data_IF_299704371951
#
_entry.id   IF_299704371951
#
_cell.length_a   1.000
_cell.length_b   1.000
_cell.length_c   1.000
_cell.angle_alpha   90.00
_cell.angle_beta   90.00
_cell.angle_gamma   90.00
#
_symmetry.space_group_name_H-M   'P 1'
#
loop_
_entity.id
_entity.type
_entity.pdbx_description
1 polymer ?
#
# COMPACT_ATOMS: atom_id res chain seq x y z
N UNK A 1 7.62 -11.04 16.03
CA UNK A 1 6.22 -9.97 15.88
C UNK A 1 7.33 -9.21 14.66
N UNK A 2 6.94 -9.15 13.31
CA UNK A 2 6.87 -8.12 12.36
C UNK A 2 6.12 -7.22 12.82
N UNK A 3 6.64 -5.80 12.59
CA UNK A 3 5.62 -4.33 11.81
C UNK A 3 5.67 -4.25 10.55
N UNK A 4 4.41 -4.03 9.88
CA UNK A 4 4.29 -4.08 8.15
C UNK A 4 3.95 -2.33 8.19
N UNK A 5 4.53 -1.43 7.92
CA UNK A 5 3.85 -0.12 7.47
C UNK A 5 3.07 -0.36 5.80
N UNK A 6 2.12 0.60 5.93
CA UNK A 6 1.40 0.33 4.41
C UNK A 6 0.98 1.56 4.27
N UNK A 7 0.84 2.01 2.95
CA UNK A 7 0.03 3.22 2.57
C UNK A 7 -1.59 2.72 1.91
N UNK A 8 -2.53 3.49 2.50
CA UNK A 8 -4.16 2.82 2.56
C UNK A 8 -4.56 4.55 1.58
N UNK A 9 -5.21 4.92 0.67
CA UNK A 9 -5.90 6.09 0.54
C UNK A 9 -7.37 6.02 1.06
N UNK A 10 -6.93 6.74 2.29
CA UNK A 10 -8.39 6.69 2.72
C UNK A 10 -9.31 7.46 2.90
N UNK A 11 -10.51 7.34 3.28
CA UNK A 11 -12.04 7.95 3.03
C UNK A 11 -12.52 7.89 4.36
N UNK A 12 -13.37 8.49 5.09
CA UNK A 12 -14.22 8.62 6.56
C UNK A 12 -14.93 6.85 6.59
N UNK A 13 -15.58 6.82 5.24
CA UNK A 13 -16.11 5.10 5.51
C UNK A 13 -14.86 3.85 5.30
N UNK A 14 -14.08 4.08 4.80
CA UNK A 14 -12.72 3.37 4.78
C UNK A 14 -12.77 2.48 6.38
N UNK A 15 -12.13 3.20 7.28
CA UNK A 15 -11.83 2.91 8.36
C UNK A 15 -12.53 1.83 8.77
N UNK A 16 -13.61 1.91 8.93
CA UNK A 16 -14.37 0.86 9.94
C UNK A 16 -14.29 -0.72 8.73
N UNK A 17 -14.09 -0.26 7.37
CA UNK A 17 -14.06 -1.09 6.84
C UNK A 17 -12.51 -2.36 6.88
N UNK A 18 -11.44 -1.21 6.84
CA UNK A 18 -10.10 -1.30 7.39
C UNK A 18 -10.20 -2.43 8.33
N UNK A 19 -10.57 -1.82 9.41
CA UNK A 19 -10.64 -2.63 10.39
C UNK A 19 -11.54 -4.24 10.92
N UNK A 20 -12.42 -4.31 10.18
CA UNK A 20 -12.81 -5.43 9.91
C UNK A 20 -12.44 -6.53 9.02
N UNK A 21 -11.66 -6.27 7.57
CA UNK A 21 -10.72 -6.45 6.57
C UNK A 21 -9.64 -7.43 7.68
N UNK A 22 -8.84 -6.79 8.38
CA UNK A 22 -7.50 -6.61 9.49
C UNK A 22 -8.06 -7.62 10.50
N UNK A 23 -9.49 -7.48 11.27
CA UNK A 23 -9.36 -8.45 12.25
C UNK A 23 -10.32 -9.67 12.03
N UNK A 24 -9.92 -10.04 10.55
CA UNK A 24 -10.17 -11.83 9.64
C UNK A 24 -8.69 -11.83 9.21
N UNK A 25 -7.87 -11.51 9.75
CA UNK A 25 -6.17 -11.92 9.28
C UNK A 25 -6.10 -12.28 10.16
N UNK A 26 -5.82 -14.18 10.75
CA UNK A 26 -5.14 -14.47 11.73
C UNK A 26 -3.35 -13.92 11.67
N UNK A 27 -3.16 -13.69 12.64
CA UNK A 27 -1.68 -13.15 13.16
C UNK A 27 -1.64 -11.70 13.39
N UNK A 28 -2.80 -10.84 13.44
CA UNK A 28 -3.00 -9.67 14.13
C UNK A 28 -2.90 -9.13 15.21
N UNK A 29 -1.95 -8.58 15.65
CA UNK A 29 -1.81 -8.12 17.42
C UNK A 29 -2.30 -6.72 17.22
N UNK A 30 -1.86 -6.15 16.69
CA UNK A 30 -1.95 -4.16 16.53
C UNK A 30 -2.41 -3.92 15.46
N UNK A 31 -3.01 -3.11 15.31
CA UNK A 31 -3.41 -1.89 14.09
C UNK A 31 -3.62 -0.74 14.44
N UNK A 32 -2.60 0.13 13.66
CA UNK A 32 -2.18 1.59 14.00
C UNK A 32 -2.49 2.53 13.05
N UNK A 33 -3.18 3.42 12.92
CA UNK A 33 -4.45 3.91 12.19
C UNK A 33 -3.68 5.26 11.81
N UNK A 34 -3.02 5.93 11.07
CA UNK A 34 -2.78 7.49 11.00
C UNK A 34 -3.28 7.96 10.06
N UNK A 35 -4.98 8.56 10.00
CA UNK A 35 -5.79 9.35 8.79
C UNK A 35 -4.72 10.25 8.59
N UNK A 36 -4.56 11.38 9.13
CA UNK A 36 -3.86 12.38 8.39
C UNK A 36 -2.65 12.38 7.55
N UNK A 37 -1.49 11.40 7.85
CA UNK A 37 -0.67 10.35 7.29
C UNK A 37 -1.02 9.22 5.89
N UNK A 38 -2.54 9.14 5.61
CA UNK A 38 -2.78 7.58 5.07
C UNK A 38 -1.96 6.42 5.35
N UNK A 39 -1.31 6.50 6.72
CA UNK A 39 -0.41 5.29 6.87
C UNK A 39 -1.12 4.34 8.06
N UNK A 40 -0.94 2.92 7.71
CA UNK A 40 -1.15 2.12 8.42
C UNK A 40 0.46 1.24 9.06
N UNK A 41 -0.02 1.08 10.07
CA UNK A 41 1.00 0.04 10.90
C UNK A 41 0.13 -0.94 11.49
N UNK A 42 0.74 -1.87 10.72
CA UNK A 42 0.06 -3.39 11.65
C UNK A 42 1.27 -4.45 12.13
N UNK A 43 1.20 -4.40 13.26
CA UNK A 43 1.89 -5.48 14.46
C UNK A 43 1.48 -6.94 14.28
N UNK A 44 2.48 -7.90 13.68
CA UNK A 44 1.68 -9.62 14.07
C UNK A 44 2.52 -10.14 13.82
N UNK A 45 2.04 -11.24 13.32
CA UNK A 45 2.82 -12.28 12.80
C UNK A 45 2.28 -12.95 11.05
N UNK A 46 1.46 -12.13 11.02
CA UNK A 46 0.66 -12.08 9.53
C UNK A 46 1.66 -12.02 8.26
N UNK A 47 2.33 -11.87 7.41
CA UNK A 47 3.26 -12.05 5.95
C UNK A 47 2.17 -10.89 5.63
N UNK A 48 3.19 -9.99 5.07
CA UNK A 48 2.86 -8.58 4.79
C UNK A 48 2.15 -9.08 2.98
N UNK A 49 2.57 -9.92 2.42
CA UNK A 49 1.87 -9.59 1.34
C UNK A 49 0.23 -10.46 1.12
N UNK A 50 0.05 -11.48 2.71
CA UNK A 50 -1.45 -11.35 2.85
C UNK A 50 -2.25 -10.18 3.53
N UNK A 51 -1.95 -9.40 4.33
CA UNK A 51 -2.18 -8.24 4.57
C UNK A 51 -2.55 -7.44 3.65
N UNK A 52 -1.20 -7.28 2.55
CA UNK A 52 -2.17 -6.70 1.34
C UNK A 52 -2.94 -6.94 0.41
N UNK A 53 -3.10 -8.04 0.24
CA UNK A 53 -4.05 -9.26 -0.50
C UNK A 53 -5.32 -9.01 0.10
N UNK A 54 -5.46 -8.71 1.54
CA UNK A 54 -6.97 -9.00 2.57
C UNK A 54 -7.73 -7.50 2.27
N UNK A 55 -6.58 -6.59 1.96
CA UNK A 55 -7.42 -4.83 1.72
C UNK A 55 -7.24 -4.60 0.55
N UNK A 56 -7.06 -5.19 -0.13
CA UNK A 56 -7.10 -5.57 -2.13
C UNK A 56 -8.45 -6.23 -1.88
N UNK A 57 -8.88 -7.49 -1.16
CA UNK A 57 -9.99 -7.76 -1.53
C UNK A 57 -11.20 -7.21 -0.52
N UNK A 58 -11.08 -6.13 0.22
CA UNK A 58 -11.83 -5.27 0.69
C UNK A 58 -12.34 -4.40 -0.03
N UNK A 59 -11.31 -4.08 -1.06
CA UNK A 59 -11.32 -2.85 -1.92
C UNK A 59 -10.86 -1.35 -1.32
N UNK A 60 -10.31 -1.74 -0.80
CA UNK A 60 -9.05 -0.58 -0.39
C UNK A 60 -7.88 -0.51 -1.40
N UNK A 61 -7.89 0.56 -1.69
CA UNK A 61 -6.08 0.78 -2.28
C UNK A 61 -5.34 1.29 -1.30
N UNK A 62 -4.23 -0.26 -1.41
CA UNK A 62 -3.42 0.03 -0.29
C UNK A 62 -1.88 -0.93 -1.06
N UNK A 63 -0.82 -0.02 -0.62
CA UNK A 63 0.42 -0.23 -1.08
C UNK A 63 1.29 -0.26 0.09
N UNK A 64 2.81 -0.76 -0.12
CA UNK A 64 3.33 -1.30 0.91
C UNK A 64 4.26 0.45 1.02
N UNK A 65 4.40 0.75 2.44
CA UNK A 65 5.12 2.02 3.06
C UNK A 65 6.58 1.63 2.77
N UNK A 66 7.39 1.95 1.84
CA UNK A 66 8.97 1.87 1.61
C UNK A 66 9.53 3.28 1.16
N UNK A 67 10.60 3.96 2.26
CA UNK A 67 10.84 4.86 2.23
C UNK A 67 11.85 4.62 0.57
N UNK A 68 12.04 3.60 -0.01
CA UNK A 68 13.04 3.36 -1.32
C UNK A 68 12.31 3.53 -2.33
N UNK A 69 11.00 3.68 -2.39
CA UNK A 69 9.78 3.66 -3.38
C UNK A 69 10.34 5.05 -4.29
N UNK A 70 10.19 6.49 -3.41
CA UNK A 70 10.48 7.47 -3.76
C UNK A 70 11.59 7.54 -5.00
N UNK A 71 12.69 7.26 -4.74
CA UNK A 71 14.04 7.32 -5.61
C UNK A 71 13.99 6.11 -6.94
N UNK A 72 13.28 4.95 -6.12
CA UNK A 72 12.91 4.27 -7.48
C UNK A 72 11.51 4.37 -8.34
N UNK A 73 10.71 4.85 -7.83
CA UNK A 73 9.33 5.38 -8.81
C UNK A 73 9.08 7.00 -9.12
N UNK A 74 10.56 7.93 -8.92
CA UNK A 74 10.94 9.04 -9.55
C UNK A 74 11.60 7.66 -11.19
N UNK A 75 12.75 6.87 -10.76
CA UNK A 75 13.48 6.65 -11.81
C UNK A 75 12.71 5.46 -12.54
N UNK A 76 11.67 5.00 -12.21
CA UNK A 76 10.59 4.23 -13.07
C UNK A 76 10.22 4.84 -13.78
N UNK A 77 9.43 6.41 -13.17
CA UNK A 77 8.65 7.38 -14.05
C UNK A 77 9.65 7.99 -15.32
N UNK A 78 10.17 8.55 -14.77
CA UNK A 78 11.44 8.90 -15.47
C UNK A 78 11.86 8.22 -17.10
N UNK A 79 11.66 6.80 -16.79
CA UNK A 79 11.60 5.58 -18.51
C UNK A 79 10.70 5.26 -18.41
N UNK A 80 9.49 5.59 -18.14
CA UNK A 80 8.42 5.23 -19.14
C UNK A 80 7.92 6.73 -19.61
N UNK A 81 8.33 8.02 -19.16
CA UNK A 81 8.26 8.98 -19.43
C UNK A 81 9.01 8.96 -21.12
N UNK A 82 10.75 8.67 -20.93
CA UNK A 82 11.10 8.75 -22.15
C UNK A 82 10.98 7.67 -22.60
N UNK A 83 10.33 5.83 -22.60
CA UNK A 83 10.12 5.74 -24.04
C UNK A 83 8.64 5.67 -24.77
N UNK A 84 8.06 7.10 -24.07
CA UNK A 84 6.37 7.10 -24.84
C UNK A 84 7.11 8.80 -25.60
N UNK A 85 7.89 9.19 -25.90
CA UNK A 85 8.52 10.10 -26.61
C UNK A 85 10.08 9.52 -27.57
N UNK A 86 9.96 8.61 -27.31
CA UNK A 86 10.57 7.49 -28.46
C UNK A 86 9.68 6.40 -29.54
N UNK A 87 8.41 6.73 -29.26
CA UNK A 87 7.97 5.31 -30.12
C UNK A 87 7.06 6.51 -31.21
N UNK A 88 7.21 7.87 -31.29
CA UNK A 88 6.85 8.60 -32.28
C UNK A 88 7.93 9.01 -33.37
N UNK A 89 8.40 8.62 -34.19
CA UNK A 89 9.04 9.02 -35.45
C UNK A 89 9.83 7.58 -36.01
N UNK A 90 8.34 6.87 -36.59
CA UNK A 90 8.67 6.87 -37.76
C UNK A 90 7.76 6.19 -38.88
N UNK A 91 8.11 7.43 -39.64
CA UNK A 91 7.22 7.25 -40.85
C UNK A 91 8.11 8.68 -41.94
#
# INVERSE_FOLDING_TARGET
METVELKVEMVDIHEKKLRKCLSKLKGIEKVEVDSNSQKVVVSGYAHRNKILKALRRGGLKADFWSAQNELLNAYASANYASLRFKNFNFF
#
